data_IF_219524750500
#
_entry.id   IF_219524750500
#
_cell.length_a   1.000
_cell.length_b   1.000
_cell.length_c   1.000
_cell.angle_alpha   90.00
_cell.angle_beta   90.00
_cell.angle_gamma   90.00
#
_symmetry.space_group_name_H-M   'P 1'
#
loop_
_entity.id
_entity.type
_entity.pdbx_description
1 polymer ?
#
# COMPACT_ATOMS: atom_id res chain seq x y z
N UNK A 1 -1.79 13.25 -3.62
CA UNK A 1 -1.51 13.69 -2.47
C UNK A 1 0.02 14.20 -1.93
N UNK A 2 0.12 15.41 -1.35
CA UNK A 2 1.59 16.12 -0.92
C UNK A 2 1.93 15.70 0.58
N UNK A 3 3.41 15.47 1.21
CA UNK A 3 3.92 15.08 2.59
C UNK A 3 4.96 16.17 2.22
N UNK A 4 5.72 16.50 3.62
CA UNK A 4 6.77 17.31 3.67
C UNK A 4 7.22 17.21 5.50
N UNK A 5 8.60 17.03 5.41
CA UNK A 5 9.30 16.50 6.57
C UNK A 5 10.66 17.73 6.55
N UNK A 6 11.18 18.18 7.63
CA UNK A 6 11.96 18.80 7.97
C UNK A 6 13.15 18.26 8.69
N UNK A 7 14.01 18.19 8.26
CA UNK A 7 15.25 17.39 9.02
C UNK A 7 16.90 18.05 9.72
N UNK A 8 16.96 18.37 10.51
CA UNK A 8 17.83 19.56 11.13
C UNK A 8 19.65 18.06 10.84
N UNK A 9 20.28 18.55 9.93
CA UNK A 9 21.86 18.23 10.11
C UNK A 9 22.36 19.05 10.13
N UNK A 10 23.74 18.87 10.92
CA UNK A 10 24.77 19.57 11.40
C UNK A 10 24.54 21.22 11.63
N UNK A 11 23.09 21.64 12.13
CA UNK A 11 22.87 22.95 12.01
C UNK A 11 22.04 23.44 11.03
N UNK A 12 22.25 22.81 9.75
CA UNK A 12 21.26 23.22 8.65
C UNK A 12 19.98 22.43 8.50
N UNK A 13 18.91 23.00 8.31
CA UNK A 13 17.55 22.68 8.05
C UNK A 13 17.48 22.29 6.43
N UNK A 14 17.53 21.20 6.42
CA UNK A 14 16.74 20.28 5.20
C UNK A 14 15.05 20.50 5.20
N UNK A 15 14.74 20.49 3.60
CA UNK A 15 13.12 20.07 3.48
C UNK A 15 13.20 18.96 2.47
N UNK A 16 12.29 17.77 2.66
CA UNK A 16 12.32 17.10 2.26
C UNK A 16 10.36 16.93 1.74
N UNK A 17 10.03 16.79 0.59
CA UNK A 17 8.68 17.33 0.15
C UNK A 17 8.27 15.83 -0.67
N UNK A 18 7.72 15.17 -0.65
CA UNK A 18 7.08 13.55 -1.44
C UNK A 18 5.38 14.20 -1.92
N UNK A 19 5.32 14.44 -3.22
CA UNK A 19 4.15 14.61 -4.25
C UNK A 19 4.09 13.53 -5.48
N UNK A 20 2.99 12.49 -4.61
CA UNK A 20 2.07 11.39 -5.68
C UNK A 20 0.83 12.31 -6.36
N UNK A 21 1.15 11.33 -7.89
CA UNK A 21 -0.12 11.95 -8.89
C UNK A 21 0.44 11.21 -10.28
N UNK A 22 0.37 12.02 -11.01
CA UNK A 22 0.84 11.76 -12.54
C UNK A 22 2.38 11.44 -12.33
N UNK A 23 2.68 10.47 -11.63
CA UNK A 23 4.06 10.14 -10.74
C UNK A 23 4.52 10.60 -9.92
N UNK A 24 5.64 9.97 -9.70
CA UNK A 24 6.36 10.01 -7.89
C UNK A 24 7.27 10.84 -8.25
N UNK A 25 7.25 12.26 -7.07
CA UNK A 25 8.28 13.12 -7.38
C UNK A 25 8.88 12.92 -5.66
N UNK A 26 9.93 13.13 -5.67
CA UNK A 26 10.99 13.63 -4.33
C UNK A 26 11.38 15.13 -4.63
N UNK A 27 11.32 16.10 -3.57
CA UNK A 27 11.90 17.12 -4.18
C UNK A 27 12.69 17.26 -2.49
N UNK A 28 14.20 17.61 -2.42
CA UNK A 28 15.21 17.73 -1.68
C UNK A 28 15.81 19.48 -1.78
N UNK A 29 15.52 20.02 -0.76
CA UNK A 29 16.08 21.29 -0.78
C UNK A 29 15.25 22.45 -2.01
N UNK A 30 14.17 21.90 -2.55
CA UNK A 30 13.22 22.73 -4.19
C UNK A 30 14.29 21.75 -5.29
N UNK A 31 14.76 21.05 -5.08
CA UNK A 31 15.66 19.93 -6.26
C UNK A 31 14.71 18.49 -6.39
N UNK A 32 14.18 18.76 -7.50
CA UNK A 32 13.00 17.79 -7.91
C UNK A 32 13.69 16.36 -8.36
N UNK A 33 13.46 15.36 -7.73
CA UNK A 33 14.29 13.97 -8.29
C UNK A 33 12.41 13.03 -8.29
N UNK A 34 12.69 12.80 -10.18
CA UNK A 34 11.73 11.61 -10.10
C UNK A 34 12.13 10.55 -9.58
N UNK A 35 10.85 9.77 -8.94
CA UNK A 35 11.05 8.28 -8.77
C UNK A 35 10.24 7.42 -8.68
N UNK A 36 10.22 6.35 -8.89
CA UNK A 36 9.61 4.96 -9.69
C UNK A 36 9.26 4.11 -8.67
N UNK A 37 8.09 3.69 -8.66
CA UNK A 37 7.33 2.60 -7.69
C UNK A 37 8.60 1.40 -8.26
N UNK A 38 8.59 1.07 -7.15
CA UNK A 38 9.02 -0.86 -7.34
C UNK A 38 8.30 -1.92 -8.01
N UNK A 39 7.03 -1.94 -7.73
CA UNK A 39 5.34 -2.77 -7.79
C UNK A 39 4.87 -2.05 -9.41
N UNK A 40 3.95 -2.61 -9.88
CA UNK A 40 2.84 -2.26 -10.73
C UNK A 40 1.60 -2.05 -9.83
N UNK A 41 1.26 -3.29 -9.34
CA UNK A 41 0.14 -3.09 -8.48
C UNK A 41 0.04 -2.12 -7.36
N UNK A 42 1.09 -2.14 -6.38
CA UNK A 42 0.57 -0.78 -5.42
C UNK A 42 2.04 0.29 -5.79
N UNK A 43 1.73 1.19 -5.21
CA UNK A 43 2.77 2.39 -5.07
C UNK A 43 3.48 2.01 -4.08
N UNK A 44 5.17 1.73 -4.26
CA UNK A 44 5.69 1.15 -3.22
C UNK A 44 7.49 1.82 -3.36
N UNK A 45 7.80 2.59 -2.71
CA UNK A 45 9.29 3.68 -2.99
C UNK A 45 9.99 3.30 -1.80
N UNK A 46 11.29 3.25 -1.97
CA UNK A 46 12.26 2.83 -1.06
C UNK A 46 13.25 3.98 -1.66
N UNK A 47 13.25 5.42 -1.28
CA UNK A 47 14.42 6.47 -2.12
C UNK A 47 15.06 6.67 -0.52
N UNK A 48 16.55 6.17 -1.00
CA UNK A 48 17.98 6.59 -0.05
C UNK A 48 18.31 7.70 -0.72
N UNK A 49 18.89 8.34 0.16
CA UNK A 49 19.74 9.73 0.53
C UNK A 49 19.82 10.08 1.20
N UNK A 50 21.08 10.95 1.33
CA UNK A 50 21.85 11.36 2.56
C UNK A 50 22.05 12.87 2.82
N UNK A 51 22.17 13.43 3.72
CA UNK A 51 22.41 15.10 4.07
C UNK A 51 24.08 14.77 5.00
N UNK A 52 25.09 14.84 4.40
CA UNK A 52 26.24 14.57 4.85
C UNK A 52 25.82 13.25 5.51
N UNK A 53 26.62 12.84 6.82
CA UNK A 53 26.52 11.62 7.49
C UNK A 53 25.37 10.94 8.18
N UNK A 54 24.12 12.22 7.62
CA UNK A 54 22.54 11.71 8.32
C UNK A 54 21.97 10.88 6.57
N UNK A 55 21.79 9.83 7.08
CA UNK A 55 21.00 8.56 6.13
C UNK A 55 19.44 8.64 6.31
N UNK A 56 19.23 9.09 5.07
CA UNK A 56 17.84 9.50 5.26
C UNK A 56 17.03 8.28 4.05
N UNK A 57 15.56 7.80 4.22
CA UNK A 57 14.96 7.00 3.50
C UNK A 57 13.53 7.45 3.91
N UNK A 58 12.76 7.93 2.03
CA UNK A 58 11.35 8.16 1.98
C UNK A 58 11.06 6.65 1.27
N UNK A 59 10.15 6.64 2.26
CA UNK A 59 9.37 4.67 1.87
C UNK A 59 7.95 5.29 1.66
N UNK A 60 7.23 4.89 0.30
CA UNK A 60 5.74 4.77 0.66
C UNK A 60 5.10 3.18 0.05
N UNK A 61 4.31 3.18 0.55
CA UNK A 61 3.59 1.67 0.41
C UNK A 61 2.04 2.13 0.08
N UNK A 62 1.26 2.37 -1.02
CA UNK A 62 -0.07 2.53 -1.49
C UNK A 62 -0.70 4.31 -0.93
N UNK A 63 -0.96 4.56 -0.40
CA UNK A 63 -1.22 6.12 0.24
C UNK A 63 -0.30 6.10 1.62
N UNK A 64 0.45 5.26 2.06
CA UNK A 64 0.75 5.83 3.73
C UNK A 64 2.53 5.91 2.87
N UNK A 65 3.22 7.04 3.60
CA UNK A 65 4.33 7.85 3.44
C UNK A 65 4.92 7.89 4.67
N UNK A 66 6.08 7.66 4.85
CA UNK A 66 6.90 8.10 5.95
C UNK A 66 8.60 8.18 5.40
N UNK A 67 9.18 9.20 5.96
CA UNK A 67 10.90 9.69 6.44
C UNK A 67 11.10 8.74 7.31
N UNK A 68 11.96 7.88 7.08
CA UNK A 68 13.10 7.36 8.19
C UNK A 68 14.32 8.38 7.79
N UNK A 69 14.91 8.73 8.91
CA UNK A 69 16.11 9.30 9.61
C UNK A 69 17.14 8.96 10.20
N UNK A 70 18.45 8.20 10.06
CA UNK A 70 19.04 7.49 10.72
C UNK A 70 18.49 6.34 11.19
N UNK A 71 17.99 5.32 10.21
CA UNK A 71 17.08 4.44 10.75
C UNK A 71 15.67 4.10 11.85
N UNK A 72 15.28 5.65 11.84
CA UNK A 72 13.97 5.49 12.59
C UNK A 72 12.88 6.44 11.73
N UNK A 73 11.72 5.95 11.55
CA UNK A 73 10.30 6.59 10.90
C UNK A 73 9.96 7.99 11.82
N UNK A 74 9.91 9.04 11.34
CA UNK A 74 9.81 10.49 11.46
C UNK A 74 7.65 10.25 12.23
N UNK A 75 7.21 9.62 11.48
CA UNK A 75 5.75 9.97 11.79
C UNK A 75 5.38 8.51 12.42
N UNK A 76 6.14 7.65 12.73
CA UNK A 76 5.57 6.03 13.75
C UNK A 76 6.63 6.24 14.44
N UNK A 77 7.64 6.74 14.60
CA UNK A 77 8.98 6.39 15.56
C UNK A 77 9.11 4.76 15.61
N UNK A 78 8.77 4.33 14.49
CA UNK A 78 8.96 2.57 14.59
C UNK A 78 10.65 2.53 14.04
N UNK A 79 10.95 1.45 14.02
CA UNK A 79 12.83 1.42 13.15
C UNK A 79 12.32 1.38 11.82
N UNK A 80 13.46 1.68 10.96
CA UNK A 80 13.11 1.51 9.65
C UNK A 80 13.38 0.10 9.16
N UNK A 81 12.80 -0.27 8.01
CA UNK A 81 12.91 -1.56 7.41
C UNK A 81 12.88 -1.38 5.74
N UNK A 82 14.15 -1.86 5.32
CA UNK A 82 13.90 -1.53 4.02
C UNK A 82 12.58 -2.61 3.21
N UNK A 83 11.92 -1.68 2.53
CA UNK A 83 11.38 -2.36 1.52
C UNK A 83 11.35 -3.71 0.95
N UNK A 84 11.11 -4.87 1.65
CA UNK A 84 11.07 -6.10 0.78
C UNK A 84 9.52 -6.22 -0.01
N UNK A 85 9.86 -7.26 -1.55
CA UNK A 85 8.79 -7.80 -2.43
C UNK A 85 7.75 -7.81 -1.71
N UNK A 86 6.67 -7.86 -2.62
CA UNK A 86 5.40 -8.32 -2.10
C UNK A 86 5.57 -9.80 -1.84
N UNK A 87 5.33 -10.42 -0.74
CA UNK A 87 5.60 -12.14 -0.58
C UNK A 87 4.86 -12.79 -1.28
N UNK A 88 5.26 -13.92 -2.02
CA UNK A 88 4.10 -14.53 -2.89
C UNK A 88 2.97 -15.07 -2.22
N UNK A 89 2.54 -15.16 -1.18
CA UNK A 89 1.21 -15.77 0.10
C UNK A 89 0.44 -14.64 -0.68
N UNK A 90 0.51 -13.23 -0.41
CA UNK A 90 0.18 -12.15 -0.70
C UNK A 90 -1.07 -12.44 -2.70
N UNK A 91 0.24 -12.61 -3.27
CA UNK A 91 -0.84 -13.21 -4.88
C UNK A 91 -1.20 -14.02 -4.56
N UNK A 92 -1.22 -14.88 -3.96
CA UNK A 92 -2.16 -16.12 -3.93
C UNK A 92 -3.56 -15.58 -3.47
N UNK A 93 -3.57 -14.88 -2.37
CA UNK A 93 -4.76 -13.82 -1.55
C UNK A 93 -5.50 -13.40 -2.43
N UNK A 94 -4.52 -12.43 -3.33
CA UNK A 94 -5.03 -11.84 -4.49
C UNK A 94 -6.06 -12.20 -5.56
N UNK A 95 -5.23 -13.45 -6.17
CA UNK A 95 -6.09 -14.43 -6.83
C UNK A 95 -7.34 -15.02 -6.63
N UNK A 96 -6.89 -15.26 -5.38
CA UNK A 96 -8.67 -15.78 -4.69
C UNK A 96 -9.57 -14.59 -4.45
N UNK A 97 -9.31 -13.48 -4.04
CA UNK A 97 -10.07 -12.91 -4.55
C UNK A 97 -11.07 -12.32 -5.68
N UNK A 98 -10.35 -12.13 -6.74
CA UNK A 98 -10.31 -11.50 -7.66
C UNK A 98 -11.06 -12.89 -8.68
N UNK A 99 -10.81 -14.08 -8.52
CA UNK A 99 -11.21 -15.26 -9.31
C UNK A 99 -12.23 -15.57 -8.73
N UNK A 100 -12.15 -15.88 -7.28
CA UNK A 100 -13.03 -16.86 -6.81
C UNK A 100 -14.63 -15.90 -6.64
N UNK A 101 -14.80 -15.07 -6.86
CA UNK A 101 -16.28 -13.79 -7.15
C UNK A 101 -16.80 -15.05 -8.81
N UNK A 102 -16.19 -15.23 -9.64
CA UNK A 102 -16.53 -15.32 -10.79
C UNK A 102 -17.15 -17.05 -10.84
N UNK A 103 -16.36 -17.39 -9.62
CA UNK A 103 -16.82 -19.09 -9.40
C UNK A 103 -18.15 -19.32 -8.69
N UNK A 104 -18.04 -18.59 -7.79
CA UNK A 104 -19.33 -17.95 -6.79
C UNK A 104 -20.15 -17.04 -6.86
N UNK A 105 -20.35 -16.71 -8.12
CA UNK A 105 -21.41 -15.93 -8.67
C UNK A 105 -21.74 -14.44 -8.63
N UNK A 106 -20.56 -14.13 -7.61
CA UNK A 106 -21.02 -12.37 -6.73
C UNK A 106 -20.27 -11.64 -8.01
N UNK A 107 -19.27 -12.01 -9.48
CA UNK A 107 -19.03 -11.20 -10.39
C UNK A 107 -18.57 -10.24 -10.84
N UNK A 108 -18.26 -9.24 -11.16
CA UNK A 108 -17.65 -8.64 -11.53
C UNK A 108 -17.21 -7.15 -10.17
N UNK A 109 -18.04 -6.78 -9.16
CA UNK A 109 -18.66 -5.78 -8.60
C UNK A 109 -17.87 -6.11 -7.32
N UNK A 110 -17.92 -7.88 -6.83
CA UNK A 110 -17.47 -8.55 -5.80
C UNK A 110 -15.75 -8.76 -6.38
N UNK A 111 -15.41 -8.72 -7.32
CA UNK A 111 -14.08 -8.96 -7.84
C UNK A 111 -13.35 -7.41 -7.69
N UNK A 112 -14.64 -6.34 -7.66
CA UNK A 112 -13.73 -5.04 -7.79
C UNK A 112 -13.83 -5.15 -6.03
N UNK A 113 -14.19 -5.35 -5.31
CA UNK A 113 -14.05 -5.40 -4.05
C UNK A 113 -12.77 -6.08 -3.27
N UNK A 114 -12.76 -7.00 -4.09
CA UNK A 114 -11.59 -8.35 -4.35
C UNK A 114 -10.12 -7.46 -3.86
N UNK A 115 -10.21 -6.34 -5.16
CA UNK A 115 -9.02 -5.97 -5.77
C UNK A 115 -8.69 -4.45 -4.65
N UNK A 116 -9.99 -3.88 -4.15
CA UNK A 116 -9.58 -2.98 -3.31
C UNK A 116 -9.13 -3.09 -2.08
N UNK A 117 -9.91 -4.16 -1.57
CA UNK A 117 -9.31 -4.67 -0.11
C UNK A 117 -7.97 -5.32 -0.19
N UNK A 118 -7.64 -5.89 -1.64
CA UNK A 118 -6.66 -6.07 -1.60
C UNK A 118 -4.94 -4.98 -2.00
N UNK A 119 -5.77 -4.21 -2.12
CA UNK A 119 -4.40 -2.89 -1.99
C UNK A 119 -4.33 -2.64 -0.34
N UNK A 120 -5.15 -2.77 0.60
CA UNK A 120 -5.02 -2.90 1.97
C UNK A 120 -4.37 -4.32 2.70
N UNK A 121 -4.77 -4.85 2.49
CA UNK A 121 -4.28 -6.36 3.10
C UNK A 121 -2.89 -6.60 2.30
N UNK A 122 -2.31 -6.03 1.18
CA UNK A 122 -1.33 -5.44 0.75
C UNK A 122 -0.12 -4.93 1.57
N UNK A 123 -1.09 -3.50 1.74
CA UNK A 123 0.09 -2.41 2.44
C UNK A 123 0.25 -3.05 3.67
N UNK A 124 -0.79 -4.01 4.40
CA UNK A 124 -0.11 -4.62 5.61
C UNK A 124 0.73 -5.57 5.69
N UNK A 125 1.37 -6.54 4.97
CA UNK A 125 1.60 -7.33 4.59
C UNK A 125 3.27 -7.01 4.24
N UNK A 126 2.75 -5.90 3.61
CA UNK A 126 4.73 -5.13 3.38
C UNK A 126 5.26 -4.63 4.58
N UNK A 127 4.21 -4.30 5.82
CA UNK A 127 4.54 -3.83 6.87
C UNK A 127 4.66 -4.93 8.01
N UNK A 128 5.59 -5.77 7.44
CA UNK A 128 5.12 -7.28 8.71
C UNK A 128 3.74 -7.08 9.59
N UNK A 129 2.86 -6.73 9.43
CA UNK A 129 1.18 -7.16 9.98
C UNK A 129 0.90 -8.10 9.08
N UNK A 130 1.32 -9.26 9.58
CA UNK A 130 0.48 -10.83 9.07
C UNK A 130 -0.84 -11.09 9.53
N UNK A 131 -1.21 -10.73 10.51
CA UNK A 131 -2.31 -10.69 11.51
C UNK A 131 -3.27 -10.26 10.61
N UNK A 132 -2.90 -8.88 10.80
CA UNK A 132 -4.16 -8.05 10.09
C UNK A 132 -4.18 -7.85 8.94
N UNK A 133 -3.08 -8.36 7.93
CA UNK A 133 -3.19 -8.52 6.36
C UNK A 133 -4.57 -9.99 6.47
N UNK A 134 -4.38 -10.99 7.03
CA UNK A 134 -4.89 -12.37 7.09
C UNK A 134 -6.65 -11.94 7.79
N UNK A 135 -6.27 -11.02 8.38
CA UNK A 135 -7.95 -10.62 9.35
C UNK A 135 -8.56 -9.88 8.09
N UNK A 136 -8.11 -9.01 7.42
CA UNK A 136 -8.48 -8.29 6.24
C UNK A 136 -9.08 -8.92 4.74
N UNK A 137 -7.91 -10.02 4.50
CA UNK A 137 -8.62 -11.33 3.87
C UNK A 137 -9.73 -12.05 4.12
N UNK A 138 -9.57 -12.60 5.11
CA UNK A 138 -10.97 -12.96 5.56
C UNK A 138 -11.83 -12.20 5.65
N UNK A 139 -12.30 -11.20 6.13
CA UNK A 139 -13.25 -10.40 6.22
C UNK A 139 -13.41 -10.06 4.66
N UNK A 140 -12.62 -9.63 4.14
CA UNK A 140 -13.28 -9.28 2.08
C UNK A 140 -13.70 -11.03 1.52
N UNK A 141 -13.52 -12.01 2.29
CA UNK A 141 -14.02 -13.31 1.53
C UNK A 141 -15.14 -13.12 2.13
N UNK A 142 -15.63 -12.82 3.42
CA UNK A 142 -17.01 -12.78 4.28
C UNK A 142 -17.65 -11.73 3.11
N UNK A 143 -17.34 -10.61 3.01
CA UNK A 143 -18.23 -9.49 2.28
C UNK A 143 -18.66 -10.26 1.05
N UNK A 144 -17.55 -10.98 0.21
CA UNK A 144 -17.87 -11.29 -0.90
C UNK A 144 -18.62 -12.73 -1.44
N UNK A 145 -18.97 -13.09 0.21
CA UNK A 145 -19.89 -14.66 -0.21
C UNK A 145 -21.00 -13.81 0.16
N UNK A 146 -21.51 -13.16 1.14
CA UNK A 146 -22.57 -12.09 1.58
C UNK A 146 -22.88 -11.85 0.28
N UNK A 147 -22.28 -10.91 -0.60
CA UNK A 147 -22.25 -10.35 -1.91
C UNK A 147 -23.04 -11.39 -2.71
N UNK A 148 -22.61 -12.35 -2.99
CA UNK A 148 -22.94 -13.71 -4.20
C UNK A 148 -24.51 -13.84 -3.31
N UNK A 149 -24.53 -14.52 -2.23
CA UNK A 149 -26.04 -14.84 -1.68
C UNK A 149 -26.98 -13.80 -1.99
N UNK A 150 -26.85 -12.67 -1.89
CA UNK A 150 -27.50 -11.15 -1.98
C UNK A 150 -27.87 -11.72 -3.86
N UNK A 151 -26.93 -11.39 -4.67
CA UNK A 151 -26.75 -11.49 -6.37
C UNK A 151 -28.30 -12.77 -6.47
N UNK A 152 -27.48 -13.71 -6.04
CA UNK A 152 -28.18 -15.32 -6.58
C UNK A 152 -29.42 -15.45 -6.14
N UNK A 153 -30.15 -14.77 -4.64
CA UNK A 153 -31.39 -14.51 -3.84
C UNK A 153 -32.25 -13.54 -5.00
N UNK A 154 -31.61 -12.51 -5.33
CA UNK A 154 -32.19 -11.11 -6.03
C UNK A 154 -32.44 -11.79 -7.29
N UNK A 155 -31.59 -12.51 -8.20
CA UNK A 155 -31.89 -13.83 -9.50
C UNK A 155 -32.97 -14.30 -9.33
N UNK A 156 -33.10 -15.18 -8.05
CA UNK A 156 -34.05 -16.13 -7.56
C UNK A 156 -36.08 -15.47 -8.11
N UNK A 157 -35.66 -14.85 -6.99
CA UNK A 157 -36.91 -13.36 -6.38
C UNK A 157 -37.52 -12.88 -7.92
N UNK A 158 -36.63 -12.43 -9.01
CA UNK A 158 -37.19 -11.84 -10.18
C UNK A 158 -37.67 -13.08 -11.13
N UNK A 159 -37.40 -14.25 -10.87
CA UNK A 159 -37.74 -15.41 -11.99
C UNK A 159 -39.23 -15.89 -11.53
N UNK A 160 -39.39 -15.52 -10.08
CA UNK A 160 -40.86 -16.21 -9.59
C UNK A 160 -41.95 -15.58 -9.70
#
# INVERSE_FOLDING_TARGET
>A
MKKTWEVDCDGVRHTVEYKTGFGNKVTIDGQPNKVKSSNWFINMIDYAFSFGDTQCHLTAIGNKTDLAVNGVYQGSGEPYEPLSNIPAWVYVMLAINIIGPFIIGGGIFSAAIGILLGTIYTQYALRQKIGAAIGIFIGCLVIQLLFAVFVIGAYIALQS
#
